data_IF_864600793838
#
_entry.id   IF_864600793838
#
_cell.length_a   1.000
_cell.length_b   1.000
_cell.length_c   1.000
_cell.angle_alpha   90.00
_cell.angle_beta   90.00
_cell.angle_gamma   90.00
#
_symmetry.space_group_name_H-M   'P 1'
#
loop_
_entity.id
_entity.type
_entity.pdbx_description
1 polymer ?
#
# COMPACT_ATOMS: atom_id res chain seq x y z
N UNK A 1 -11.91 33.54 -13.25
CA UNK A 1 -12.02 33.29 -11.54
C UNK A 1 -12.01 32.17 -11.26
N UNK A 2 -10.84 31.22 -11.00
CA UNK A 2 -11.06 29.78 -10.56
C UNK A 2 -10.71 30.50 -9.21
N UNK A 3 -11.76 30.18 -8.90
CA UNK A 3 -11.74 29.95 -7.19
C UNK A 3 -10.60 28.65 -6.53
N UNK A 4 -10.22 29.47 -6.08
CA UNK A 4 -9.01 29.31 -4.68
C UNK A 4 -9.66 27.73 -3.91
N UNK A 5 -9.55 26.77 -4.42
CA UNK A 5 -10.16 25.15 -3.55
C UNK A 5 -9.45 25.57 -2.36
N UNK A 6 -10.36 26.59 -1.66
CA UNK A 6 -10.31 26.59 0.18
C UNK A 6 -11.32 25.52 0.77
N UNK A 7 -10.61 24.27 1.40
CA UNK A 7 -11.97 23.59 2.39
C UNK A 7 -11.81 24.56 3.43
N UNK A 8 -13.25 23.59 3.97
CA UNK A 8 -13.65 24.12 5.19
C UNK A 8 -12.56 23.73 6.04
N UNK A 9 -13.00 24.16 7.45
CA UNK A 9 -12.03 23.99 9.13
C UNK A 9 -12.45 22.37 8.71
N UNK A 10 -13.31 21.89 8.74
CA UNK A 10 -13.63 20.49 8.95
C UNK A 10 -12.69 19.31 7.89
N UNK A 11 -13.09 20.01 6.97
CA UNK A 11 -11.92 19.30 5.18
C UNK A 11 -11.09 19.46 5.57
N UNK A 12 -9.85 20.20 5.97
CA UNK A 12 -8.48 20.66 7.07
C UNK A 12 -8.09 19.59 7.90
N UNK A 13 -8.90 19.30 8.49
CA UNK A 13 -8.65 18.79 9.87
C UNK A 13 -9.35 17.06 9.29
N UNK A 14 -10.11 16.48 8.46
CA UNK A 14 -10.11 15.07 8.04
C UNK A 14 -8.55 15.10 7.26
N UNK A 15 -8.18 15.62 6.53
CA UNK A 15 -6.94 15.55 5.78
C UNK A 15 -6.01 15.65 6.62
N UNK A 16 -5.58 16.09 7.39
CA UNK A 16 -4.57 16.34 8.58
C UNK A 16 -4.56 14.74 9.14
N UNK A 17 -5.82 14.32 9.59
CA UNK A 17 -6.22 13.09 10.07
C UNK A 17 -5.59 12.19 9.50
N UNK A 18 -5.95 11.93 7.77
CA UNK A 18 -5.79 10.96 6.80
C UNK A 18 -4.06 10.80 6.97
N UNK A 19 -3.78 11.98 6.80
CA UNK A 19 -2.13 12.31 6.19
C UNK A 19 -1.19 11.34 7.95
N UNK A 20 -2.59 12.08 8.99
CA UNK A 20 -1.38 10.92 10.25
C UNK A 20 -2.04 9.58 10.19
N UNK A 21 -2.98 9.63 9.38
CA UNK A 21 -3.09 7.91 9.24
C UNK A 21 -2.27 7.19 9.01
N UNK A 22 -1.63 7.89 7.49
CA UNK A 22 -0.66 7.16 6.37
C UNK A 22 0.65 6.96 7.25
N UNK A 23 0.91 8.06 8.15
CA UNK A 23 2.09 7.98 8.66
C UNK A 23 1.96 6.82 10.07
N UNK A 24 0.73 6.42 11.33
CA UNK A 24 0.67 5.22 11.54
C UNK A 24 0.59 4.26 10.81
N UNK A 25 0.12 4.06 9.77
CA UNK A 25 -0.21 2.68 8.64
C UNK A 25 1.45 2.21 8.60
N UNK A 26 2.29 3.67 7.99
CA UNK A 26 3.45 3.17 7.74
C UNK A 26 4.42 2.46 8.61
N UNK A 27 3.80 3.53 9.87
CA UNK A 27 5.17 2.75 11.40
C UNK A 27 4.46 1.49 11.64
N UNK A 28 3.19 0.90 11.75
CA UNK A 28 2.41 -0.55 11.96
C UNK A 28 3.03 -1.00 10.98
N UNK A 29 2.76 -0.81 9.43
CA UNK A 29 3.75 -1.85 8.70
C UNK A 29 5.35 -2.03 8.43
N UNK A 30 5.79 -1.28 9.33
CA UNK A 30 7.10 -1.38 8.91
C UNK A 30 7.58 -2.12 10.50
N UNK A 31 6.80 -2.14 11.81
CA UNK A 31 7.04 -3.13 12.56
C UNK A 31 6.97 -4.39 12.29
N UNK A 32 5.48 -4.97 11.35
CA UNK A 32 5.11 -5.82 10.98
C UNK A 32 6.15 -6.31 9.92
N UNK A 33 6.80 -5.46 9.18
CA UNK A 33 8.09 -6.13 7.46
C UNK A 33 9.09 -6.66 8.87
N UNK A 34 9.33 -5.75 9.12
CA UNK A 34 10.86 -6.04 10.28
C UNK A 34 11.00 -7.16 11.00
N UNK A 35 9.67 -7.37 12.02
CA UNK A 35 9.44 -8.15 12.89
C UNK A 35 9.64 -9.45 11.33
N UNK A 36 8.41 -9.77 10.81
CA UNK A 36 8.91 -11.05 9.70
C UNK A 36 10.22 -11.40 9.41
N UNK A 37 11.30 -9.99 8.61
CA UNK A 37 12.48 -10.16 8.38
C UNK A 37 13.37 -10.51 9.25
N UNK A 38 12.90 -10.44 10.45
CA UNK A 38 13.57 -10.93 11.65
C UNK A 38 13.36 -12.69 11.74
N UNK A 39 12.02 -12.63 11.79
CA UNK A 39 11.53 -14.25 11.92
C UNK A 39 12.41 -14.92 10.90
N UNK A 40 12.19 -14.62 9.40
CA UNK A 40 12.60 -15.06 8.61
C UNK A 40 14.62 -15.42 8.51
N UNK A 41 14.67 -14.67 8.49
CA UNK A 41 16.24 -14.72 8.57
C UNK A 41 16.62 -15.45 10.05
N UNK A 42 16.33 -14.94 11.57
CA UNK A 42 16.90 -15.64 12.57
C UNK A 42 16.27 -16.99 13.04
N UNK A 43 15.44 -17.34 12.36
CA UNK A 43 14.85 -18.76 12.83
C UNK A 43 15.06 -20.07 11.80
N UNK A 44 15.88 -20.63 12.21
CA UNK A 44 16.49 -21.38 11.04
C UNK A 44 15.32 -22.60 10.59
N UNK A 45 14.76 -22.70 11.53
CA UNK A 45 13.25 -23.79 11.01
C UNK A 45 12.70 -23.01 9.74
N UNK A 46 12.25 -22.18 10.03
CA UNK A 46 11.20 -20.80 9.10
C UNK A 46 12.27 -20.47 8.07
N UNK A 47 13.66 -20.34 8.20
CA UNK A 47 14.17 -20.05 7.15
C UNK A 47 14.26 -21.16 6.36
N UNK A 48 14.08 -22.60 6.63
CA UNK A 48 14.64 -23.63 5.81
C UNK A 48 13.00 -24.20 5.29
N UNK A 49 12.04 -24.07 5.77
CA UNK A 49 11.03 -23.60 5.31
C UNK A 49 10.47 -22.96 4.16
N UNK A 50 11.13 -21.69 4.21
CA UNK A 50 10.73 -20.57 3.20
C UNK A 50 12.00 -20.90 1.94
N UNK A 51 13.39 -21.21 2.04
CA UNK A 51 14.29 -22.12 1.51
C UNK A 51 14.38 -22.79 0.54
N UNK A 52 13.74 -23.58 0.66
CA UNK A 52 13.55 -25.20 0.41
C UNK A 52 12.32 -25.56 0.22
N UNK A 53 11.15 -25.57 0.52
CA UNK A 53 9.53 -25.53 0.24
C UNK A 53 9.30 -25.31 -1.36
N UNK A 54 8.89 -26.06 -1.79
CA UNK A 54 8.40 -25.86 -3.29
C UNK A 54 7.87 -24.44 -3.80
N UNK A 55 6.95 -23.70 -2.60
CA UNK A 55 6.18 -22.48 -2.82
C UNK A 55 6.80 -21.77 -1.55
N UNK A 56 7.95 -21.79 -0.59
CA UNK A 56 8.37 -21.17 0.57
C UNK A 56 8.59 -19.80 -0.34
N UNK A 57 9.07 -18.84 -1.19
CA UNK A 57 9.28 -17.98 -1.96
C UNK A 57 7.88 -17.07 -2.04
N UNK A 58 6.69 -17.59 -1.98
CA UNK A 58 5.47 -16.71 -2.09
C UNK A 58 5.42 -16.23 -0.40
N UNK A 59 5.88 -16.64 0.29
CA UNK A 59 6.33 -15.90 1.86
C UNK A 59 7.01 -14.94 1.96
N UNK A 60 7.95 -14.95 1.26
CA UNK A 60 9.44 -14.07 0.70
C UNK A 60 8.51 -13.01 -0.08
N UNK A 61 7.63 -12.85 -0.86
CA UNK A 61 6.85 -12.27 -1.61
C UNK A 61 6.05 -11.57 -0.92
N UNK A 62 5.54 -12.07 -0.12
CA UNK A 62 4.20 -11.36 0.66
C UNK A 62 4.80 -10.53 1.63
N UNK A 63 6.39 -10.74 2.44
CA UNK A 63 7.10 -10.25 3.29
C UNK A 63 7.74 -8.69 2.33
N UNK A 64 8.18 -8.71 1.02
CA UNK A 64 8.44 -8.05 0.12
C UNK A 64 7.10 -6.73 -0.02
N UNK A 65 6.35 -7.22 -0.43
CA UNK A 65 5.10 -6.57 -0.93
C UNK A 65 4.44 -5.79 0.44
N UNK A 66 4.62 -6.63 1.83
CA UNK A 66 3.99 -5.44 3.06
C UNK A 66 5.28 -4.37 3.28
N UNK A 67 6.69 -4.77 2.89
CA UNK A 67 7.70 -3.64 2.91
C UNK A 67 7.80 -2.47 2.46
N UNK A 68 7.59 -3.09 1.34
CA UNK A 68 7.77 -2.18 -0.70
C UNK A 68 6.12 -1.13 0.01
N UNK A 69 4.94 -1.98 -0.29
CA UNK A 69 3.53 -1.05 -0.31
C UNK A 69 3.25 -0.61 1.33
N UNK A 70 3.52 -1.51 2.22
CA UNK A 70 2.94 -1.14 3.51
C UNK A 70 3.58 -0.32 4.28
N UNK A 71 5.08 -0.15 3.97
CA UNK A 71 5.95 0.90 4.46
C UNK A 71 6.58 2.08 3.49
N UNK A 72 7.26 1.44 2.52
CA UNK A 72 8.09 2.54 2.34
C UNK A 72 7.06 3.36 1.35
N UNK A 73 6.15 2.64 0.39
CA UNK A 73 4.94 3.52 -0.08
C UNK A 73 4.09 4.91 0.70
N UNK A 74 3.56 4.07 1.77
CA UNK A 74 2.94 4.84 2.92
C UNK A 74 3.71 6.36 3.24
N UNK A 75 4.76 5.97 3.67
CA UNK A 75 5.63 6.81 3.81
C UNK A 75 5.85 8.44 2.67
N UNK A 76 5.98 7.41 1.13
CA UNK A 76 5.95 8.80 -0.02
C UNK A 76 4.39 9.31 -0.08
N UNK A 77 3.35 8.39 0.63
CA UNK A 77 2.36 8.81 0.01
C UNK A 77 2.00 10.36 1.05
N UNK A 78 2.38 9.60 2.30
CA UNK A 78 2.26 10.85 3.61
C UNK A 78 3.49 12.05 3.24
N UNK A 79 4.32 11.88 2.53
CA UNK A 79 5.22 12.92 2.34
C UNK A 79 4.61 13.48 1.19
N UNK A 80 4.08 13.38 0.10
CA UNK A 80 3.95 13.50 -1.21
C UNK A 80 2.32 14.42 -0.82
N UNK A 81 1.94 14.08 -0.03
CA UNK A 81 0.39 15.11 0.10
C UNK A 81 0.96 15.78 1.39
N UNK A 82 1.96 16.28 2.11
CA UNK A 82 1.87 16.95 2.78
C UNK A 82 2.95 18.24 1.26
N UNK A 83 4.07 17.73 1.16
CA UNK A 83 4.95 18.41 -0.14
C UNK A 83 3.90 19.44 -1.05
N UNK A 84 3.03 18.42 -1.81
CA UNK A 84 2.71 18.71 -2.63
C UNK A 84 1.94 20.02 -2.63
N UNK A 85 0.84 19.97 -1.61
CA UNK A 85 -0.35 20.84 -1.52
C UNK A 85 1.46 22.39 -0.55
N UNK A 86 1.87 22.03 -0.32
CA UNK A 86 2.61 23.32 0.69
C UNK A 86 3.68 24.14 -0.83
N UNK A 87 4.17 22.83 -1.53
CA UNK A 87 4.65 23.69 -2.60
C UNK A 87 4.12 24.31 -3.39
N UNK A 88 2.57 23.94 -3.74
CA UNK A 88 1.53 24.29 -4.74
C UNK A 88 1.13 25.62 -3.80
N UNK A 89 1.46 25.97 -2.52
CA UNK A 89 1.08 26.75 -1.69
C UNK A 89 -0.94 27.29 -1.70
N UNK A 90 -1.86 25.75 -2.04
CA UNK A 90 -2.81 25.42 -2.32
C UNK A 90 -3.32 24.30 -1.53
N UNK A 91 -4.49 23.98 -1.39
CA UNK A 91 -5.04 23.28 -0.85
C UNK A 91 -5.49 21.95 -1.59
N UNK A 92 -5.92 20.54 -1.84
CA UNK A 92 -5.63 19.25 -1.86
C UNK A 92 -7.15 19.68 -2.87
N UNK A 93 -6.53 18.70 -4.17
CA UNK A 93 -7.54 18.73 -4.83
C UNK A 93 -9.36 18.48 -4.33
N UNK A 94 -9.12 16.64 -3.66
CA UNK A 94 -10.21 16.40 -3.02
C UNK A 94 -9.46 15.62 -1.93
N UNK A 95 -10.21 15.94 -0.92
CA UNK A 95 -10.16 15.20 0.43
C UNK A 95 -11.08 13.64 0.60
N UNK A 96 -11.86 13.41 -0.17
CA UNK A 96 -12.48 12.41 -0.39
C UNK A 96 -11.81 11.16 -1.26
N UNK A 97 -10.84 11.96 -2.35
CA UNK A 97 -10.31 10.75 -2.80
C UNK A 97 -8.82 10.54 -1.77
N UNK A 98 -8.71 11.16 -1.30
CA UNK A 98 -7.51 10.43 0.25
C UNK A 98 -7.64 9.46 0.46
N UNK A 99 -8.97 9.79 1.35
CA UNK A 99 -9.95 9.30 2.03
C UNK A 99 -9.95 7.55 1.13
N UNK A 100 -10.65 7.93 0.11
CA UNK A 100 -10.71 6.31 -1.26
C UNK A 100 -9.21 5.68 -0.95
N UNK A 101 -8.43 6.95 -1.64
CA UNK A 101 -7.02 6.09 -1.75
C UNK A 101 -6.92 5.19 -0.72
N UNK A 102 -6.65 5.84 1.34
CA UNK A 102 -6.61 5.40 2.13
C UNK A 102 -7.02 3.82 2.41
N UNK A 103 -7.95 3.63 2.40
CA UNK A 103 -8.63 2.69 2.48
C UNK A 103 -8.67 1.54 1.50
N UNK A 104 -8.67 1.94 0.42
CA UNK A 104 -8.46 1.09 -0.89
C UNK A 104 -7.03 0.41 -1.15
N UNK A 105 -6.00 1.33 -0.67
CA UNK A 105 -5.04 0.96 -0.90
C UNK A 105 -4.46 0.01 0.17
N UNK A 106 -4.91 0.02 1.57
CA UNK A 106 -4.76 -0.83 2.57
C UNK A 106 -5.42 -2.04 2.36
N UNK A 107 -6.76 -2.17 2.12
CA UNK A 107 -7.91 -3.25 2.01
C UNK A 107 -6.97 -3.70 0.85
N UNK A 108 -6.47 -3.09 -0.31
CA UNK A 108 -5.93 -4.32 -1.58
C UNK A 108 -4.78 -4.76 -1.20
N UNK A 109 -3.41 -4.39 -0.31
CA UNK A 109 -2.73 -4.27 0.64
C UNK A 109 -2.81 -5.90 1.38
N UNK A 110 -3.67 -5.23 2.55
CA UNK A 110 -4.07 -7.08 3.03
C UNK A 110 -4.46 -8.10 2.24
N UNK A 111 -5.60 -8.50 1.82
CA UNK A 111 -5.71 -9.10 0.68
C UNK A 111 -4.50 -9.79 -0.39
N UNK A 112 -3.74 -8.87 -0.89
CA UNK A 112 -2.48 -9.55 -1.48
C UNK A 112 -1.84 -10.38 -0.42
N UNK A 113 -1.43 -9.82 0.60
CA UNK A 113 -0.26 -10.17 1.85
C UNK A 113 -1.20 -11.53 2.22
N UNK A 114 -2.69 -12.06 2.55
CA UNK A 114 -2.83 -12.91 3.18
C UNK A 114 -2.80 -14.12 1.73
N UNK A 115 -3.36 -14.00 0.90
CA UNK A 115 -3.67 -14.60 -0.28
C UNK A 115 -1.97 -15.22 -0.49
N UNK A 116 -0.98 -14.71 -0.54
CA UNK A 116 0.45 -14.74 -0.77
C UNK A 116 0.76 -15.79 0.37
N UNK A 117 0.37 -15.21 1.97
CA UNK A 117 0.90 -15.78 2.81
C UNK A 117 0.13 -17.77 2.74
N UNK A 118 -1.04 -17.51 2.13
CA UNK A 118 -1.98 -18.66 2.19
C UNK A 118 -1.58 -19.61 0.83
N UNK A 119 -1.29 -19.30 0.23
CA UNK A 119 -0.21 -19.80 -1.33
C UNK A 119 0.55 -20.47 -0.75
N UNK A 120 2.19 -19.64 -0.23
CA UNK A 120 2.60 -20.15 0.01
C UNK A 120 2.87 -21.24 1.00
N UNK A 121 1.95 -20.99 2.27
CA UNK A 121 1.89 -22.13 3.39
C UNK A 121 1.38 -23.39 3.17
N UNK A 122 0.08 -23.29 1.92
CA UNK A 122 -0.37 -24.32 1.95
C UNK A 122 0.30 -25.28 0.20
N UNK A 123 1.09 -24.50 -0.48
CA UNK A 123 1.86 -25.07 -1.41
C UNK A 123 3.31 -25.63 -0.68
N UNK A 124 2.95 -24.73 0.64
CA UNK A 124 4.88 -25.21 1.07
C UNK A 124 4.86 -26.85 1.85
N UNK A 125 3.60 -27.25 2.36
CA UNK A 125 3.03 -28.11 3.31
C UNK A 125 2.83 -29.13 2.58
N UNK A 126 2.13 -29.09 1.48
CA UNK A 126 1.68 -29.84 0.86
C UNK A 126 2.04 -29.51 -1.31
N UNK A 127 2.36 -30.83 -1.28
CA UNK A 127 2.94 -30.78 -2.84
C UNK A 127 1.72 -32.17 -3.85
N UNK A 128 1.01 -31.38 -5.02
CA UNK A 128 0.22 -32.91 -5.33
C UNK A 128 -0.42 -31.20 -6.53
N UNK A 129 -1.10 -32.30 -7.82
CA UNK A 129 -1.85 -31.52 -8.72
C UNK A 129 -2.82 -30.64 -8.53
N UNK A 130 -3.93 -31.23 -6.87
CA UNK A 130 -4.69 -30.81 -6.51
C UNK A 130 -4.13 -29.32 -5.58
N UNK A 131 -3.13 -29.14 -5.02
CA UNK A 131 -2.59 -28.05 -4.57
C UNK A 131 -2.28 -26.97 -5.27
N UNK A 132 -1.39 -27.64 -6.66
CA UNK A 132 -1.29 -26.31 -7.73
C UNK A 132 -2.23 -25.50 -8.18
N UNK A 133 -3.34 -26.29 -7.94
CA UNK A 133 -4.63 -25.94 -8.28
C UNK A 133 -4.79 -24.72 -7.87
N UNK A 134 -5.41 -25.16 -6.27
CA UNK A 134 -5.86 -23.89 -5.11
C UNK A 134 -4.36 -22.71 -4.72
N UNK A 135 -3.18 -23.18 -5.45
CA UNK A 135 -2.57 -22.07 -5.35
C UNK A 135 -2.11 -20.93 -5.98
N UNK A 136 -2.77 -21.46 -7.39
CA UNK A 136 -3.13 -21.05 -8.62
C UNK A 136 -4.09 -20.13 -8.39
N UNK A 137 -5.43 -20.30 -7.79
CA UNK A 137 -6.53 -19.72 -7.97
C UNK A 137 -6.49 -18.75 -6.41
N UNK A 138 -5.27 -18.84 -6.06
CA UNK A 138 -4.83 -17.95 -4.58
C UNK A 138 -3.66 -16.94 -5.35
N UNK A 139 -3.29 -17.15 -5.91
CA UNK A 139 -2.26 -16.71 -7.15
C UNK A 139 -3.46 -15.39 -7.72
N UNK A 140 -4.92 -15.89 -8.81
CA UNK A 140 -4.91 -15.12 -8.94
C UNK A 140 -5.81 -13.91 -8.32
N UNK A 141 -6.33 -14.27 -7.09
CA UNK A 141 -6.83 -13.59 -6.17
C UNK A 141 -5.56 -12.09 -5.79
N UNK A 142 -4.42 -13.02 -5.60
CA UNK A 142 -3.37 -11.50 -5.30
C UNK A 142 -3.30 -10.77 -6.16
N UNK A 143 -3.52 -10.96 -7.78
CA UNK A 143 -3.39 -10.22 -8.87
C UNK A 143 -4.66 -9.40 -8.71
N UNK A 144 -6.14 -9.86 -8.26
CA UNK A 144 -6.86 -9.32 -7.94
C UNK A 144 -7.18 -8.48 -7.09
N UNK A 145 -6.27 -7.90 -6.60
CA UNK A 145 -6.26 -7.45 -5.05
C UNK A 145 -4.99 -6.14 -5.42
N UNK A 146 -3.87 -6.83 -6.14
CA UNK A 146 -3.20 -5.91 -6.58
C UNK A 146 -3.54 -4.90 -7.67
N UNK A 147 -4.42 -4.87 -8.15
CA UNK A 147 -5.36 -4.34 -9.16
C UNK A 147 -5.70 -3.03 -8.36
N UNK A 148 -6.99 -3.62 -7.00
CA UNK A 148 -7.05 -2.57 -6.36
C UNK A 148 -6.15 -1.15 -5.91
N UNK A 149 -4.57 -2.28 -5.22
CA UNK A 149 -3.73 -1.26 -4.46
C UNK A 149 -3.51 -0.50 -6.34
N UNK A 150 -3.10 -0.70 -6.86
CA UNK A 150 -2.73 -0.14 -8.45
C UNK A 150 -3.84 1.43 -9.02
N UNK A 151 -5.19 0.59 -8.94
CA UNK A 151 -6.18 1.87 -8.69
C UNK A 151 -6.17 2.90 -7.83
N UNK A 152 -6.10 2.15 -6.70
CA UNK A 152 -5.41 3.40 -5.37
C UNK A 152 -4.31 4.32 -6.10
N UNK A 153 -2.84 4.07 -6.36
CA UNK A 153 -2.21 4.43 -6.63
C UNK A 153 -2.51 5.37 -8.00
N UNK A 154 -3.35 5.22 -9.01
CA UNK A 154 -4.00 6.18 -10.07
C UNK A 154 -4.90 7.42 -9.26
N UNK A 155 -5.71 7.03 -8.25
CA UNK A 155 -6.63 8.03 -7.68
C UNK A 155 -5.56 9.12 -6.80
N UNK A 156 -4.64 8.32 -6.18
CA UNK A 156 -3.57 8.69 -5.60
C UNK A 156 -2.54 10.00 -6.92
N UNK A 157 -2.14 9.55 -8.03
CA UNK A 157 -1.68 10.54 -8.69
C UNK A 157 -2.44 11.66 -9.43
N UNK A 158 -3.62 10.88 -10.03
CA UNK A 158 -5.18 12.20 -10.10
C UNK A 158 -5.10 13.35 -9.09
N UNK A 159 -4.88 12.73 -7.76
CA UNK A 159 -5.63 13.84 -6.93
C UNK A 159 -4.47 14.88 -6.96
N UNK A 160 -2.90 14.40 -7.28
CA UNK A 160 -1.69 15.31 -6.86
C UNK A 160 -1.53 16.00 -8.18
N UNK A 161 -1.92 15.54 -9.54
CA UNK A 161 -1.45 15.89 -10.44
C UNK A 161 -2.81 17.08 -11.11
N UNK A 162 -3.76 17.06 -10.06
CA UNK A 162 -5.29 17.79 -10.06
C UNK A 162 -4.48 19.14 -9.40
N UNK A 163 -4.16 18.62 -8.30
CA UNK A 163 -3.50 20.09 -7.52
C UNK A 163 -2.26 20.62 -7.60
N UNK A 164 -1.59 20.24 -8.94
CA UNK A 164 -0.09 20.51 -9.11
C UNK A 164 -0.88 21.49 -10.46
N UNK A 165 -1.55 21.02 -11.43
CA UNK A 165 -2.05 21.36 -13.12
C UNK A 165 -2.62 22.68 -12.66
N UNK A 166 -3.17 23.20 -11.60
CA UNK A 166 -3.97 23.91 -11.33
C UNK A 166 -2.74 25.72 -10.83
N UNK A 167 -1.67 24.84 -10.23
CA UNK A 167 -0.76 25.96 -9.48
C UNK A 167 0.28 26.16 -10.90
N UNK A 168 0.30 25.55 -11.80
CA UNK A 168 1.69 26.24 -13.02
C UNK A 168 1.35 27.76 -13.63
N UNK A 169 0.14 28.23 -12.73
CA UNK A 169 -0.26 29.83 -13.57
C UNK A 169 0.84 30.44 -12.84
N UNK A 170 1.95 30.85 -13.14
CA UNK A 170 2.99 32.36 -13.20
C UNK A 170 2.27 33.23 -12.41
N UNK A 171 2.84 33.29 -10.99
CA UNK A 171 2.64 34.62 -10.49
C UNK A 171 2.87 35.53 -11.29
N UNK A 172 1.66 35.97 -12.14
CA UNK A 172 2.00 37.64 -13.05
C UNK A 172 2.35 39.12 -12.36
#
# INVERSE_FOLDING_TARGET
MKQSIEHSPAQLEEFNKYLLWFVYACIIYSIIGFTWGAVMGGVPAFRYFVDYSAHGRLITLAHGHINLLGWVEMAIFAALYYVVPTVSRRQIYSVRLVKIHFWMHNFGLIGMVVFFLSAGLIGGLSTGENTEKVVSHLLAFVGMFGMLVLTANIIWGYNLYKTTKVGWKKPS
#
